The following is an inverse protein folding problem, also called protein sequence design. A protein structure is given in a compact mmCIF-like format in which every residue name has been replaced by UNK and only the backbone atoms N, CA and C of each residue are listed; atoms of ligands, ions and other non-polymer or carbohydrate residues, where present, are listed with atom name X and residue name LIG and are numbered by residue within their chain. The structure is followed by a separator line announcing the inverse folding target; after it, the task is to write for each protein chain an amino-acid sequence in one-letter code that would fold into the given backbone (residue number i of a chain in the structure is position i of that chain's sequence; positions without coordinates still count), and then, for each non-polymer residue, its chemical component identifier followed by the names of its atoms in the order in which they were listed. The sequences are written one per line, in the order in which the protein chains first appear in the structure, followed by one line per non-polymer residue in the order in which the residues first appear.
data_IF_364563204339
#
_entry.id   IF_364563204339
#
_cell.length_a   1.000
_cell.length_b   1.000
_cell.length_c   1.000
_cell.angle_alpha   90.00
_cell.angle_beta   90.00
_cell.angle_gamma   90.00
#
_symmetry.space_group_name_H-M   'P 1'
#
loop_
_entity.id
_entity.type
_entity.pdbx_description
1 polymer ?
#
# COMPACT_ATOMS: atom_id res chain seq x y z
N UNK A 1 75.61 -10.20 -39.21
CA UNK A 1 74.49 -11.41 -38.09
C UNK A 1 73.54 -10.58 -37.35
N UNK A 2 72.16 -10.04 -37.75
CA UNK A 2 71.55 -9.48 -37.16
C UNK A 2 70.33 -10.26 -36.20
N UNK A 3 70.66 -9.82 -35.40
CA UNK A 3 69.46 -10.81 -34.20
C UNK A 3 68.10 -9.94 -33.94
N UNK A 4 67.06 -10.22 -34.74
CA UNK A 4 66.10 -9.43 -34.57
C UNK A 4 65.32 -10.14 -32.65
N UNK A 5 65.26 -9.46 -31.93
CA UNK A 5 64.17 -9.93 -30.94
C UNK A 5 62.96 -9.42 -31.49
N UNK A 6 61.75 -10.57 -30.89
CA UNK A 6 60.94 -10.39 -30.77
C UNK A 6 59.84 -10.27 -29.41
N UNK A 7 59.64 -8.85 -29.60
CA UNK A 7 58.93 -8.79 -28.01
C UNK A 7 57.58 -9.25 -28.01
N UNK A 8 56.85 -10.13 -27.22
CA UNK A 8 55.77 -10.57 -26.80
C UNK A 8 55.11 -9.62 -26.11
N UNK A 9 54.27 -8.88 -26.84
CA UNK A 9 53.27 -8.07 -25.86
C UNK A 9 52.27 -8.93 -25.04
N UNK A 10 51.96 -8.99 -24.10
CA UNK A 10 50.52 -10.41 -23.20
C UNK A 10 49.61 -8.93 -22.71
N UNK A 11 48.58 -8.97 -23.22
CA UNK A 11 47.80 -7.95 -22.79
C UNK A 11 46.63 -8.32 -21.85
N UNK A 12 46.94 -7.93 -20.85
CA UNK A 12 46.21 -8.76 -19.65
C UNK A 12 44.60 -7.97 -19.86
N UNK A 13 43.92 -8.82 -20.74
CA UNK A 13 42.38 -8.58 -20.17
C UNK A 13 41.70 -8.82 -19.22
N UNK A 14 41.54 -7.68 -18.59
CA UNK A 14 40.68 -8.00 -16.94
C UNK A 14 38.91 -7.84 -17.95
N UNK A 15 38.38 -8.96 -17.57
CA UNK A 15 37.11 -9.45 -16.75
C UNK A 15 36.33 -8.68 -15.99
N UNK A 16 35.70 -7.84 -16.37
CA UNK A 16 34.80 -7.17 -14.90
C UNK A 16 33.46 -8.08 -15.30
N UNK A 17 33.86 -8.89 -14.33
CA UNK A 17 32.35 -9.36 -13.80
C UNK A 17 31.25 -8.67 -13.08
N UNK A 18 30.13 -8.26 -14.10
CA UNK A 18 29.36 -7.53 -13.60
C UNK A 18 28.43 -8.30 -12.42
N UNK A 19 28.81 -8.01 -10.95
CA UNK A 19 28.10 -8.74 -10.15
C UNK A 19 26.46 -8.54 -10.47
N UNK A 20 25.52 -8.92 -11.29
CA UNK A 20 23.93 -9.46 -11.30
C UNK A 20 23.95 -9.19 -10.20
N UNK A 21 23.03 -8.48 -9.22
CA UNK A 21 22.28 -8.53 -7.86
C UNK A 21 21.22 -9.72 -8.21
N UNK A 22 21.49 -10.70 -6.80
CA UNK A 22 20.68 -12.19 -6.83
C UNK A 22 19.69 -11.65 -6.30
N UNK A 23 18.64 -12.10 -7.12
CA UNK A 23 16.74 -11.71 -6.77
C UNK A 23 17.03 -13.34 -6.14
N UNK A 24 16.25 -12.80 -4.92
CA UNK A 24 15.84 -14.41 -4.25
C UNK A 24 14.45 -14.25 -4.09
N UNK A 25 13.75 -15.53 -3.69
CA UNK A 25 12.27 -15.90 -4.01
C UNK A 25 12.09 -16.89 -2.65
N UNK A 26 10.79 -16.37 -1.62
CA UNK A 26 10.74 -17.06 -0.81
C UNK A 26 8.55 -17.42 -0.63
N UNK A 27 8.48 -18.45 -0.36
CA UNK A 27 7.26 -18.63 -0.41
C UNK A 27 6.80 -19.11 0.99
N UNK A 28 5.41 -18.47 1.53
CA UNK A 28 5.54 -18.67 2.95
C UNK A 28 3.88 -19.04 2.69
N UNK A 29 3.66 -20.20 3.99
CA UNK A 29 2.17 -20.44 3.66
C UNK A 29 2.00 -20.45 5.19
N UNK A 30 0.64 -19.66 5.73
CA UNK A 30 -0.05 -19.75 7.09
C UNK A 30 -1.14 -19.40 7.04
N UNK A 31 -2.07 -19.73 7.67
CA UNK A 31 -3.60 -19.47 8.07
C UNK A 31 -4.15 -19.63 6.62
N UNK A 32 -3.94 -20.41 5.37
CA UNK A 32 -5.11 -20.67 4.28
C UNK A 32 -4.42 -19.47 3.58
N UNK A 33 -2.91 -18.58 3.65
CA UNK A 33 -3.06 -17.75 2.66
C UNK A 33 -1.13 -18.34 1.99
N UNK A 34 -1.03 -17.75 1.19
CA UNK A 34 0.42 -17.81 0.60
C UNK A 34 0.81 -16.29 0.24
N UNK A 35 1.89 -15.93 0.95
CA UNK A 35 3.09 -15.01 0.71
C UNK A 35 4.13 -15.64 -0.19
N UNK A 36 4.39 -14.95 -1.44
CA UNK A 36 5.21 -15.10 -2.12
C UNK A 36 6.32 -13.93 -1.98
N UNK A 37 7.64 -13.86 -1.69
CA UNK A 37 8.57 -12.39 -1.21
C UNK A 37 9.66 -12.62 -2.33
N UNK A 38 9.63 -11.65 -3.41
CA UNK A 38 10.87 -11.82 -4.55
C UNK A 38 11.27 -10.70 -4.11
N UNK A 39 12.82 -10.54 -3.83
CA UNK A 39 13.60 -9.59 -3.11
C UNK A 39 14.76 -9.47 -4.54
N UNK A 40 14.82 -8.30 -5.12
CA UNK A 40 15.66 -7.44 -6.08
C UNK A 40 16.51 -7.23 -5.67
N UNK A 41 16.66 -6.79 -4.03
CA UNK A 41 17.75 -5.58 -3.92
C UNK A 41 18.79 -6.96 -3.03
N UNK A 42 19.60 -7.63 -3.02
CA UNK A 42 20.75 -8.36 -2.36
C UNK A 42 20.98 -7.34 -1.06
N UNK A 43 20.97 -6.43 -0.82
CA UNK A 43 21.15 -5.34 -0.12
C UNK A 43 20.47 -5.02 1.12
N UNK A 44 18.84 -5.93 0.67
CA UNK A 44 18.15 -4.86 1.61
C UNK A 44 18.25 -6.20 2.67
N UNK A 45 17.68 -5.05 4.37
CA UNK A 45 17.41 -6.01 5.68
C UNK A 45 16.67 -6.85 5.57
N UNK A 46 16.86 -8.68 5.63
CA UNK A 46 15.98 -9.43 5.61
C UNK A 46 15.29 -9.17 7.08
N UNK A 47 15.65 -8.82 7.96
CA UNK A 47 14.57 -8.66 9.11
C UNK A 47 13.73 -7.26 8.92
N UNK A 48 13.66 -6.69 7.92
CA UNK A 48 12.69 -5.80 7.10
C UNK A 48 12.08 -6.39 6.69
N UNK A 49 12.05 -7.77 5.95
CA UNK A 49 11.15 -8.53 4.88
C UNK A 49 10.49 -9.24 5.96
N UNK A 50 11.16 -9.83 7.17
CA UNK A 50 9.98 -10.58 7.75
C UNK A 50 9.37 -9.56 8.71
N UNK A 51 9.39 -8.11 8.83
CA UNK A 51 8.59 -7.41 9.57
C UNK A 51 7.52 -7.24 8.56
N UNK A 52 7.41 -6.98 7.14
CA UNK A 52 6.65 -6.73 5.99
C UNK A 52 6.00 -8.15 6.14
N UNK A 53 6.34 -9.41 6.01
CA UNK A 53 5.78 -10.81 6.45
C UNK A 53 4.82 -10.55 7.40
N UNK A 54 5.17 -10.63 8.58
CA UNK A 54 4.52 -10.40 9.91
C UNK A 54 3.52 -9.41 9.96
N UNK A 55 3.62 -8.02 8.89
CA UNK A 55 2.60 -7.48 9.25
C UNK A 55 1.25 -7.93 8.29
N UNK A 56 1.59 -8.36 7.23
CA UNK A 56 0.40 -9.54 6.20
C UNK A 56 -0.21 -9.88 6.62
N UNK A 57 0.65 -10.96 7.69
CA UNK A 57 -0.08 -12.20 8.27
C UNK A 57 -0.97 -11.66 9.27
N UNK A 58 -0.73 -10.22 10.27
CA UNK A 58 -1.46 -10.14 11.01
C UNK A 58 -2.80 -9.53 10.59
N UNK A 59 -2.60 -8.42 9.38
CA UNK A 59 -3.31 -7.58 8.82
C UNK A 59 -4.15 -8.07 8.01
N UNK A 60 -3.96 -8.58 6.71
CA UNK A 60 -4.72 -9.02 5.61
C UNK A 60 -5.91 -10.29 6.18
N UNK A 61 -6.01 -11.27 7.14
CA UNK A 61 -7.24 -11.70 7.23
C UNK A 61 -7.83 -10.83 8.39
N UNK A 62 -7.54 -9.86 9.25
CA UNK A 62 -8.54 -8.72 9.21
C UNK A 62 -9.22 -8.08 8.18
N UNK A 63 -8.90 -7.35 7.46
CA UNK A 63 -8.97 -6.99 6.31
C UNK A 63 -10.05 -7.72 5.63
N UNK A 64 -9.69 -8.86 4.93
CA UNK A 64 -10.56 -10.11 4.46
C UNK A 64 -11.60 -10.13 5.28
N UNK A 65 -11.93 -10.32 6.38
CA UNK A 65 -12.91 -10.67 7.43
C UNK A 65 -13.90 -9.31 7.85
N UNK A 66 -13.37 -8.14 7.20
CA UNK A 66 -14.20 -6.90 7.82
C UNK A 66 -15.04 -6.75 6.27
N UNK A 67 -14.26 -6.60 5.18
CA UNK A 67 -14.09 -5.94 3.64
C UNK A 67 -14.54 -7.01 2.55
N UNK A 68 -13.94 -8.31 2.55
CA UNK A 68 -14.20 -9.04 1.09
C UNK A 68 -13.88 -9.89 1.69
N UNK A 69 -14.49 -11.24 2.18
CA UNK A 69 -14.22 -12.39 2.20
C UNK A 69 -13.85 -13.52 0.94
N UNK A 70 -13.93 -12.91 -0.23
CA UNK A 70 -13.78 -13.30 -1.62
C UNK A 70 -12.46 -13.27 -2.32
N UNK A 71 -11.90 -11.89 -1.25
CA UNK A 71 -10.35 -11.78 -1.91
C UNK A 71 -9.37 -12.77 -2.12
N UNK A 72 -8.12 -12.72 -2.63
CA UNK A 72 -6.87 -13.42 -2.80
C UNK A 72 -6.00 -14.10 -2.16
N UNK A 73 -6.24 -15.29 -1.87
CA UNK A 73 -5.70 -15.94 -1.38
C UNK A 73 -3.72 -16.12 -1.42
N UNK A 74 -3.21 -15.90 -2.38
CA UNK A 74 -2.24 -15.99 -3.35
C UNK A 74 -1.81 -14.37 -3.37
N UNK A 75 -0.83 -13.89 -2.52
CA UNK A 75 -0.29 -12.36 -2.78
C UNK A 75 1.40 -12.54 -3.04
N UNK A 76 2.06 -11.83 -3.76
CA UNK A 76 3.29 -11.81 -3.97
C UNK A 76 3.65 -10.10 -3.66
N UNK A 77 4.96 -10.28 -2.80
CA UNK A 77 5.27 -8.83 -2.30
C UNK A 77 7.00 -8.89 -3.46
N UNK A 78 7.07 -7.90 -4.04
CA UNK A 78 8.51 -7.62 -4.50
C UNK A 78 9.17 -6.40 -3.86
N UNK A 79 10.44 -6.40 -3.23
CA UNK A 79 11.74 -5.40 -3.17
C UNK A 79 12.36 -5.08 -4.21
N UNK A 80 11.69 -3.56 -4.93
CA UNK A 80 12.07 -3.57 -6.12
C UNK A 80 13.32 -2.32 -6.35
N UNK A 81 14.57 -2.37 -6.66
CA UNK A 81 15.61 -1.47 -6.46
C UNK A 81 15.16 -0.26 -7.80
N UNK A 82 14.53 -1.02 -8.48
CA UNK A 82 14.24 0.78 -9.38
C UNK A 82 12.99 1.37 -9.42
N UNK A 83 11.54 0.83 -9.01
CA UNK A 83 10.25 1.38 -8.58
C UNK A 83 10.99 2.62 -7.87
N UNK A 84 10.44 3.81 -8.28
CA UNK A 84 10.88 5.39 -7.39
C UNK A 84 9.47 5.42 -6.28
N UNK A 85 8.14 5.13 -6.65
CA UNK A 85 7.35 5.39 -5.26
C UNK A 85 7.56 4.92 -3.94
N UNK A 86 6.36 4.80 -2.94
CA UNK A 86 6.30 4.17 -1.98
C UNK A 86 6.02 3.20 -2.05
N UNK A 87 5.12 2.29 -2.45
CA UNK A 87 4.65 0.89 -2.72
C UNK A 87 3.96 1.47 -4.02
N UNK A 88 3.48 0.05 -4.57
CA UNK A 88 2.09 0.35 -5.38
C UNK A 88 1.42 -1.54 -5.69
N UNK A 89 0.36 -1.64 -6.09
CA UNK A 89 -0.36 -2.34 -6.05
C UNK A 89 -1.43 -3.00 -7.24
N UNK A 90 -1.45 -4.43 -7.64
CA UNK A 90 -2.19 -4.84 -9.27
C UNK A 90 -1.66 -6.02 -8.99
N UNK A 91 -3.12 -6.50 -9.24
CA UNK A 91 -3.56 -8.09 -9.45
C UNK A 91 -3.19 -9.22 -8.55
N UNK A 92 -2.93 -8.88 -7.48
CA UNK A 92 -2.43 -9.14 -6.01
C UNK A 92 -1.23 -9.44 -5.87
N UNK A 93 -0.22 -8.82 -6.26
CA UNK A 93 1.01 -8.38 -6.14
C UNK A 93 1.08 -6.70 -5.55
N UNK A 94 1.95 -7.14 -4.54
CA UNK A 94 2.49 -5.29 -4.11
C UNK A 94 4.22 -4.95 -3.84
N UNK A 95 4.02 -3.85 -5.26
CA UNK A 95 5.89 -3.43 -5.36
C UNK A 95 6.10 -2.64 -3.98
N UNK A 96 7.29 -2.91 -3.56
CA UNK A 96 7.76 -1.77 -2.56
C UNK A 96 9.21 -1.57 -3.29
N UNK A 97 9.59 0.04 -3.24
CA UNK A 97 10.56 0.42 -3.06
C UNK A 97 11.55 0.15 -2.18
N UNK A 98 12.41 -0.64 -2.77
CA UNK A 98 13.34 -1.21 -1.63
C UNK A 98 14.10 0.63 -0.80
N UNK A 99 14.75 1.13 -1.57
CA UNK A 99 14.46 2.79 -1.39
C UNK A 99 14.30 3.60 -0.43
N UNK A 100 13.27 3.24 -0.56
CA UNK A 100 12.09 4.04 0.24
C UNK A 100 12.32 3.36 1.62
N UNK A 101 12.14 2.09 1.95
CA UNK A 101 11.69 0.50 2.45
C UNK A 101 13.25 0.96 3.91
N UNK A 102 14.01 0.93 2.83
CA UNK A 102 15.64 1.10 3.97
C UNK A 102 15.50 2.94 4.65
N UNK A 103 14.91 3.67 3.55
CA UNK A 103 15.32 4.97 4.18
C UNK A 103 14.11 5.07 5.65
N UNK A 104 12.86 4.42 5.57
CA UNK A 104 11.59 4.28 6.31
C UNK A 104 11.24 2.80 6.68
N UNK A 105 12.49 2.16 7.42
CA UNK A 105 12.39 0.85 8.11
C UNK A 105 11.48 0.60 9.00
N UNK A 106 10.61 1.81 9.53
CA UNK A 106 9.50 1.56 10.72
C UNK A 106 8.18 1.93 10.05
N UNK A 107 8.02 1.89 8.66
CA UNK A 107 6.77 2.29 7.94
C UNK A 107 6.49 0.80 7.33
N UNK A 108 6.21 -0.10 8.10
CA UNK A 108 5.56 -1.41 8.14
C UNK A 108 4.03 -1.16 7.30
N UNK A 109 3.44 -0.41 8.15
CA UNK A 109 1.92 -0.53 7.58
C UNK A 109 1.96 0.08 6.64
N UNK A 110 2.53 1.01 5.34
CA UNK A 110 2.21 0.33 4.50
C UNK A 110 1.93 -0.54 3.66
N UNK A 111 2.10 -1.64 4.01
CA UNK A 111 2.03 -2.71 3.72
C UNK A 111 0.10 -3.14 3.64
N UNK A 112 -0.35 -2.57 5.29
CA UNK A 112 -1.80 -2.34 5.34
C UNK A 112 -2.58 -1.42 4.26
N UNK A 113 -1.86 -0.55 3.94
CA UNK A 113 -2.32 0.10 2.91
C UNK A 113 -2.52 -0.03 1.56
N UNK A 114 -1.09 -1.35 0.96
CA UNK A 114 -1.16 -1.69 -0.32
C UNK A 114 -2.13 -3.18 -0.08
N UNK A 115 -2.29 -4.37 0.61
CA UNK A 115 -2.82 -5.32 0.96
C UNK A 115 -4.31 -4.77 0.96
N UNK A 116 -5.13 -3.79 1.28
CA UNK A 116 -5.72 -3.09 1.51
C UNK A 116 -6.53 -3.16 -0.33
N UNK A 117 -5.93 -2.82 -1.25
CA UNK A 117 -6.01 -2.65 -2.31
C UNK A 117 -6.39 -4.05 -3.14
N UNK A 118 -5.75 -5.42 -2.21
CA UNK A 118 -6.15 -6.32 -3.09
C UNK A 118 -7.48 -7.12 -2.77
N UNK A 119 -8.01 -6.41 -1.23
CA UNK A 119 -8.94 -6.68 -0.67
C UNK A 119 -10.41 -6.09 -1.67
N UNK A 120 -9.65 -4.69 -1.82
CA UNK A 120 -10.76 -4.29 -2.28
C UNK A 120 -11.03 -4.32 -3.62
N UNK A 121 -10.43 -5.13 -4.62
CA UNK A 121 -10.41 -5.87 -5.89
C UNK A 121 -11.34 -5.00 -6.69
N UNK A 122 -11.30 -3.55 -6.76
CA UNK A 122 -12.33 -2.98 -7.60
C UNK A 122 -13.06 -3.35 -8.78
N UNK A 123 -11.65 -3.53 -9.45
CA UNK A 123 -11.23 -2.87 -11.03
C UNK A 123 -11.66 -1.86 -11.53
N UNK A 124 -11.32 -1.52 -12.66
CA UNK A 124 -11.67 -0.52 -13.74
C UNK A 124 -13.13 0.53 -13.74
N UNK A 125 -13.14 1.61 -13.20
CA UNK A 125 -14.17 2.08 -13.04
C UNK A 125 -15.25 2.31 -12.02
N UNK A 126 -14.84 1.40 -11.18
CA UNK A 126 -15.74 1.59 -9.77
C UNK A 126 -15.86 2.50 -8.80
N UNK A 127 -15.19 3.55 -9.13
CA UNK A 127 -15.55 4.83 -8.39
C UNK A 127 -14.39 5.84 -8.64
N UNK A 128 -14.24 7.13 -7.61
CA UNK A 128 -13.54 7.96 -7.52
C UNK A 128 -12.23 7.72 -7.04
N UNK A 129 -11.07 7.61 -7.92
CA UNK A 129 -9.94 7.33 -7.15
C UNK A 129 -9.36 7.47 -5.70
N UNK A 130 -9.58 9.36 -5.17
CA UNK A 130 -9.62 9.79 -3.82
C UNK A 130 -10.15 8.95 -2.91
N UNK A 131 -11.51 8.39 -3.33
CA UNK A 131 -12.10 7.67 -2.59
C UNK A 131 -11.27 5.80 -1.94
N UNK A 132 -10.88 5.20 -3.24
CA UNK A 132 -10.22 4.09 -2.71
C UNK A 132 -9.13 4.22 -2.24
N UNK A 133 -8.21 5.33 -2.30
CA UNK A 133 -6.74 5.45 -1.69
C UNK A 133 -7.41 5.83 -0.44
N UNK A 134 -8.59 6.84 0.03
CA UNK A 134 -8.85 7.07 0.59
C UNK A 134 -9.60 6.09 2.04
N UNK A 135 -10.06 4.84 1.45
CA UNK A 135 -10.16 3.68 2.23
C UNK A 135 -8.92 3.23 2.30
N UNK A 136 -8.15 2.97 1.61
CA UNK A 136 -7.03 2.27 1.90
C UNK A 136 -6.33 2.91 3.24
N UNK A 137 -5.74 3.97 3.29
CA UNK A 137 -5.56 4.79 4.72
C UNK A 137 -6.64 4.61 5.37
N UNK A 138 -7.52 4.67 5.38
CA UNK A 138 -8.63 4.20 6.81
C UNK A 138 -8.40 2.95 6.80
N UNK A 139 -8.55 2.10 6.32
CA UNK A 139 -8.05 0.94 7.01
C UNK A 139 -6.83 0.56 7.49
N UNK A 140 -5.36 0.97 7.18
CA UNK A 140 -4.35 1.23 7.57
C UNK A 140 -4.57 1.88 8.98
N UNK A 141 -4.92 3.44 9.23
CA UNK A 141 -5.75 3.68 10.33
C UNK A 141 -6.14 2.71 11.33
N UNK A 142 -7.28 1.91 11.10
CA UNK A 142 -7.71 1.26 11.58
C UNK A 142 -6.96 -0.33 12.12
N UNK A 143 -6.44 -0.40 11.23
CA UNK A 143 -5.99 -2.27 11.15
C UNK A 143 -4.21 -2.08 11.54
N UNK A 144 -3.47 -1.11 11.30
CA UNK A 144 -1.87 -0.74 11.26
C UNK A 144 -1.69 -1.14 12.45
N UNK A 145 -0.56 -1.99 12.63
CA UNK A 145 0.17 -2.54 13.69
C UNK A 145 0.96 -1.41 14.44
N UNK A 146 1.54 -0.78 13.69
CA UNK A 146 2.45 0.64 14.07
C UNK A 146 2.45 1.83 13.63
N UNK A 147 1.44 2.26 13.11
CA UNK A 147 1.50 3.43 12.86
C UNK A 147 2.36 4.62 13.54
N UNK A 148 2.20 4.71 15.23
CA UNK A 148 2.88 5.44 15.80
C UNK A 148 4.11 5.37 15.45
N UNK A 149 5.11 4.40 15.72
CA UNK A 149 6.41 4.23 15.35
C UNK A 149 6.50 4.28 14.25
N UNK A 150 6.11 4.51 13.13
CA UNK A 150 6.13 5.41 11.86
C UNK A 150 6.38 6.92 11.72
N UNK A 151 5.53 7.28 12.49
CA UNK A 151 5.57 8.33 13.01
C UNK A 151 4.00 8.84 11.82
N UNK A 152 3.22 7.76 11.42
CA UNK A 152 2.15 7.99 10.52
C UNK A 152 1.01 8.50 11.61
N UNK A 153 0.37 9.25 10.83
CA UNK A 153 -0.91 9.94 11.54
C UNK A 153 -2.13 10.70 10.49
N UNK A 154 -3.11 10.53 10.63
CA UNK A 154 -4.37 11.01 10.22
C UNK A 154 -3.84 12.87 10.42
N UNK A 155 -3.62 13.60 9.31
CA UNK A 155 -3.63 14.98 9.82
C UNK A 155 -4.44 15.73 10.08
N UNK A 156 -3.94 16.97 11.09
CA UNK A 156 -4.94 17.72 11.44
C UNK A 156 -5.81 18.46 10.39
N UNK A 157 -7.18 18.72 10.10
CA UNK A 157 -7.65 19.46 9.11
C UNK A 157 -7.17 20.70 8.92
N UNK A 158 -6.81 21.46 7.36
CA UNK A 158 -6.88 22.45 7.22
C UNK A 158 -7.64 23.45 6.51
N UNK A 159 -8.12 24.34 6.15
CA UNK A 159 -9.05 24.94 5.14
C UNK A 159 -8.81 24.78 3.58
N UNK A 160 -7.45 24.42 3.38
CA UNK A 160 -6.90 24.50 1.90
C UNK A 160 -7.10 22.77 1.73
N UNK A 161 -7.63 21.86 2.52
CA UNK A 161 -7.59 20.60 2.10
C UNK A 161 -9.15 20.13 1.52
N UNK A 162 -9.32 19.66 0.84
CA UNK A 162 -10.71 18.96 0.01
C UNK A 162 -10.94 17.06 0.43
N UNK A 163 -12.00 16.50 0.23
CA UNK A 163 -12.03 15.10 0.60
C UNK A 163 -11.47 14.15 -1.28
N UNK A 164 -11.09 15.38 -2.13
CA UNK A 164 -10.46 14.86 -2.95
C UNK A 164 -9.10 14.95 -2.89
N UNK A 165 -8.59 15.31 -1.68
CA UNK A 165 -6.99 15.11 -1.31
C UNK A 165 -6.27 13.56 -1.42
N UNK A 166 -7.37 12.99 -1.16
CA UNK A 166 -7.24 11.49 -1.07
C UNK A 166 -5.94 10.82 0.12
N UNK A 167 -5.89 9.96 -0.10
CA UNK A 167 -4.93 8.81 1.60
C UNK A 167 -5.26 9.82 2.99
N UNK A 168 -4.30 10.24 3.34
CA UNK A 168 -4.58 10.42 5.04
C UNK A 168 -5.84 11.68 5.29
N UNK A 169 -6.09 12.42 4.18
CA UNK A 169 -7.12 13.74 4.09
C UNK A 169 -8.55 12.99 4.37
N UNK A 170 -8.47 12.00 2.54
CA UNK A 170 -9.99 11.63 2.89
C UNK A 170 -10.30 10.69 4.01
N UNK A 171 -9.27 9.46 4.64
CA UNK A 171 -9.34 9.25 5.87
C UNK A 171 -9.91 9.31 6.70
N UNK A 172 -8.89 10.67 7.19
CA UNK A 172 -9.50 11.39 8.35
C UNK A 172 -11.16 11.88 8.29
N UNK A 173 -11.68 12.42 7.22
CA UNK A 173 -12.82 12.69 6.57
C UNK A 173 -13.71 11.27 7.18
N UNK A 174 -13.76 10.16 6.39
CA UNK A 174 -14.03 9.04 6.74
C UNK A 174 -14.67 8.15 7.74
N UNK A 175 -13.04 8.77 8.83
CA UNK A 175 -13.33 8.59 10.33
C UNK A 175 -13.97 9.90 11.30
N UNK A 176 -14.64 10.76 10.43
CA UNK A 176 -15.31 11.74 10.94
C UNK A 176 -16.81 11.22 10.73
N UNK A 177 -16.98 11.00 9.42
CA UNK A 177 -18.31 10.53 9.05
C UNK A 177 -19.26 9.32 9.54
N UNK A 178 -18.04 8.24 9.57
CA UNK A 178 -18.41 6.71 10.67
C UNK A 178 -18.79 7.35 12.44
N UNK A 179 -17.90 8.14 12.91
CA UNK A 179 -18.26 9.01 14.13
C UNK A 179 -19.56 9.51 14.15
N UNK A 180 -19.56 10.27 13.14
CA UNK A 180 -20.52 11.29 13.83
C UNK A 180 -21.96 11.56 12.27
N UNK A 181 -21.84 10.33 11.94
CA UNK A 181 -22.99 10.38 10.83
C UNK A 181 -23.63 9.03 10.80
N UNK A 182 -22.78 8.20 10.27
CA UNK A 182 -23.21 6.68 9.81
C UNK A 182 -22.12 5.70 9.85
N UNK A 183 -21.81 5.08 11.19
CA UNK A 183 -21.28 3.51 11.55
C UNK A 183 -21.36 2.45 10.23
N UNK A 184 -20.07 2.57 10.31
CA UNK A 184 -19.81 0.90 8.95
C UNK A 184 -20.11 1.84 7.61
N UNK A 185 -20.37 2.89 7.40
CA UNK A 185 -20.62 3.63 6.28
C UNK A 185 -19.10 3.22 4.94
N UNK A 186 -17.90 3.29 4.95
CA UNK A 186 -16.85 2.88 4.80
C UNK A 186 -17.14 0.97 4.22
N UNK A 187 -17.45 0.29 4.83
CA UNK A 187 -17.68 -0.70 4.43
C UNK A 187 -18.82 -1.14 3.31
N UNK A 188 -20.03 -0.03 3.76
CA UNK A 188 -21.24 0.27 2.38
C UNK A 188 -20.32 0.40 1.37
N UNK A 189 -19.80 1.35 1.65
CA UNK A 189 -19.37 2.06 0.19
C UNK A 189 -18.06 1.31 -0.40
N UNK A 190 -16.71 0.14 0.30
CA UNK A 190 -16.14 -0.55 -0.04
C UNK A 190 -17.00 -1.90 -0.94
N UNK A 191 -18.19 -2.26 -0.54
CA UNK A 191 -19.00 -3.22 -1.03
C UNK A 191 -19.74 -2.68 -2.34
N UNK A 192 -19.89 -1.65 -2.41
CA UNK A 192 -20.40 -0.80 -3.44
C UNK A 192 -19.70 -0.36 -4.47
N UNK A 193 -18.49 -0.12 -4.30
CA UNK A 193 -17.41 -0.10 -5.18
C UNK A 193 -17.25 -1.22 -5.87
N UNK A 194 -16.74 -2.18 -5.46
CA UNK A 194 -16.47 -3.67 -5.56
C UNK A 194 -17.57 -3.84 -6.63
N UNK A 195 -18.92 -4.10 -6.23
CA UNK A 195 -19.98 -4.57 -6.89
C UNK A 195 -20.40 -3.46 -7.98
N UNK A 196 -19.82 -2.33 -8.42
CA UNK A 196 -19.90 -1.20 -9.82
C UNK A 196 -21.07 -0.85 -9.32
N UNK A 197 -22.07 -0.81 -7.94
CA UNK A 197 -23.29 -0.02 -7.75
C UNK A 197 -23.25 1.81 -6.86
N UNK A 198 -21.80 1.49 -6.61
CA UNK A 198 -21.50 3.10 -6.16
C UNK A 198 -21.66 4.05 -7.37
N UNK A 199 -22.13 5.59 -6.93
CA UNK A 199 -22.15 6.88 -7.24
C UNK A 199 -22.10 7.81 -6.24
N UNK A 200 -22.40 9.14 -7.07
CA UNK A 200 -22.58 9.99 -6.04
C UNK A 200 -23.86 10.17 -5.44
N UNK A 201 -24.94 9.67 -5.78
CA UNK A 201 -25.93 9.56 -5.27
C UNK A 201 -25.59 8.64 -3.98
N UNK A 202 -24.88 7.37 -3.81
CA UNK A 202 -24.67 6.94 -3.01
C UNK A 202 -24.26 7.73 -1.61
N UNK A 203 -23.95 8.50 -1.17
CA UNK A 203 -23.72 9.37 -0.08
C UNK A 203 -25.04 10.05 0.08
N UNK A 204 -26.01 10.54 -0.32
CA UNK A 204 -27.14 10.84 0.23
C UNK A 204 -27.94 9.97 0.82
N UNK A 205 -27.91 8.64 -0.23
CA UNK A 205 -28.72 7.58 -0.06
C UNK A 205 -28.57 6.90 1.10
N UNK A 206 -27.03 7.10 1.61
CA UNK A 206 -26.46 6.19 2.82
C UNK A 206 -26.56 7.31 3.55
N UNK A 207 -26.46 8.65 3.67
CA UNK A 207 -25.95 9.90 4.88
C UNK A 207 -27.26 11.00 5.25
N UNK A 208 -28.02 10.91 4.28
CA UNK A 208 -29.08 12.06 3.65
C UNK A 208 -28.13 13.03 2.90
N UNK A 209 -27.40 13.36 3.08
CA UNK A 209 -26.19 14.33 2.47
C UNK A 209 -25.66 14.01 1.56
N UNK A 210 -24.99 15.08 0.37
CA UNK A 210 -24.13 15.02 -0.38
C UNK A 210 -22.84 14.93 0.25
N UNK A 211 -21.55 14.58 -0.41
CA UNK A 211 -20.23 14.37 -0.02
C UNK A 211 -20.22 16.30 0.69
N UNK A 212 -20.24 16.89 -0.55
CA UNK A 212 -20.05 18.42 -0.47
C UNK A 212 -20.61 18.95 1.13
N UNK A 213 -21.29 18.70 1.83
CA UNK A 213 -22.72 19.28 2.70
C UNK A 213 -21.60 18.14 3.78
N UNK A 214 -21.26 17.03 4.04
CA UNK A 214 -20.66 16.13 5.09
C UNK A 214 -19.23 16.59 4.88
N UNK A 215 -18.71 17.07 4.07
CA UNK A 215 -17.23 17.82 4.13
C UNK A 215 -17.76 19.56 5.30
N UNK A 216 -18.11 20.20 4.63
CA UNK A 216 -18.86 21.46 4.61
C UNK A 216 -19.23 20.92 6.39
N UNK A 217 -20.24 20.27 6.75
CA UNK A 217 -20.27 19.61 8.28
C UNK A 217 -19.06 19.63 9.01
N UNK A 218 -17.94 18.31 8.32
CA UNK A 218 -17.12 18.32 9.19
C UNK A 218 -15.75 19.44 9.05
N UNK A 219 -15.75 20.58 8.08
CA UNK A 219 -14.94 21.34 7.76
C UNK A 219 -15.94 22.46 9.08
N UNK A 220 -16.60 22.73 9.65
CA UNK A 220 -16.70 23.67 10.52
C UNK A 220 -17.03 22.76 12.23
N UNK A 221 -16.36 21.58 12.33
CA UNK A 221 -16.51 20.86 13.21
C UNK A 221 -15.09 19.27 12.93
N UNK A 222 -14.29 19.79 12.67
CA UNK A 222 -13.05 18.44 12.39
C UNK A 222 -12.27 18.05 13.33
N UNK A 223 -12.47 18.54 15.02
CA UNK A 223 -11.96 17.80 15.91
C UNK A 223 -12.42 16.61 16.91
N UNK A 224 -13.90 16.69 16.13
CA UNK A 224 -14.75 15.27 16.74
C UNK A 224 -14.30 13.77 15.87
N UNK A 225 -13.00 13.94 16.12
CA UNK A 225 -12.03 12.31 15.28
C UNK A 225 -12.32 11.35 16.50
#
# INVERSE_FOLDING_TARGET
MNKLFFSTLIGAVTFCAATQAQTTTEVIKKNGYKLTVINQDSKFDKAEIVKLEDTFFEVYPKLEKEYNNKTLKDVTFVIDTAYGGVAETGGGRVTFSSKYMTKYPKDIDVVTHEVMHIVQGYGDGAGPGWLTEGIADYARNKFGVDNVGAGWSLPAFKHTQTYENAYRVTARFLVWIEKNVKPNLVKTFDEQLRTHTFNDESWKKETGKTVDELWTAYAANPSAV
#
